data_IF_511761319790
#
_entry.id   IF_511761319790
#
_cell.length_a   1.000
_cell.length_b   1.000
_cell.length_c   1.000
_cell.angle_alpha   90.00
_cell.angle_beta   90.00
_cell.angle_gamma   90.00
#
_symmetry.space_group_name_H-M   'P 1'
#
loop_
_entity.id
_entity.type
_entity.pdbx_description
1 polymer ?
#
# COMPACT_ATOMS: atom_id res chain seq x y z
N UNK A 1 -19.05 -55.95 0.56
CA UNK A 1 -19.12 -54.67 -1.12
C UNK A 1 -19.86 -53.57 -0.44
N UNK A 2 -21.11 -54.02 -0.25
CA UNK A 2 -21.92 -52.67 0.13
C UNK A 2 -21.73 -52.03 1.16
N UNK A 3 -21.65 -52.54 2.16
CA UNK A 3 -20.88 -51.36 3.41
C UNK A 3 -19.72 -51.03 3.21
N UNK A 4 -18.60 -51.05 2.21
CA UNK A 4 -17.38 -50.63 1.97
C UNK A 4 -17.78 -49.58 0.94
N UNK A 5 -18.54 -49.27 0.10
CA UNK A 5 -19.24 -48.53 -0.56
C UNK A 5 -19.60 -47.48 0.08
N UNK A 6 -20.87 -47.94 0.88
CA UNK A 6 -21.08 -46.89 1.87
C UNK A 6 -20.57 -45.89 2.56
N UNK A 7 -18.82 -46.34 2.75
CA UNK A 7 -18.31 -45.85 3.87
C UNK A 7 -16.96 -44.79 3.05
N UNK A 8 -16.86 -45.42 1.56
CA UNK A 8 -16.47 -44.57 0.46
C UNK A 8 -17.46 -43.66 0.53
N UNK A 9 -18.49 -43.40 0.10
CA UNK A 9 -20.06 -42.54 -0.08
C UNK A 9 -19.77 -41.76 1.03
N UNK A 10 -19.81 -42.13 1.72
CA UNK A 10 -20.01 -40.67 3.68
C UNK A 10 -18.46 -40.44 3.56
N UNK A 11 -17.31 -40.93 3.07
CA UNK A 11 -15.84 -40.21 3.06
C UNK A 11 -16.22 -38.77 2.29
N UNK A 12 -16.64 -39.84 0.82
CA UNK A 12 -16.95 -38.40 -0.15
C UNK A 12 -17.56 -37.33 -0.06
N UNK A 13 -18.73 -37.88 0.30
CA UNK A 13 -19.71 -36.70 0.65
C UNK A 13 -19.22 -35.67 1.80
N UNK A 14 -18.95 -36.47 2.92
CA UNK A 14 -18.18 -35.55 3.80
C UNK A 14 -16.76 -34.98 3.35
N UNK A 15 -16.29 -34.92 2.09
CA UNK A 15 -15.32 -34.20 1.74
C UNK A 15 -16.19 -32.92 1.17
N UNK A 16 -17.23 -33.34 -0.11
CA UNK A 16 -18.00 -32.20 -0.62
C UNK A 16 -18.64 -31.36 0.26
N UNK A 17 -18.88 -32.02 1.70
CA UNK A 17 -19.54 -31.01 2.64
C UNK A 17 -18.69 -29.87 2.85
N UNK A 18 -17.28 -30.67 3.92
CA UNK A 18 -16.46 -30.05 4.18
C UNK A 18 -15.57 -28.63 2.94
N UNK A 19 -15.92 -28.81 1.61
CA UNK A 19 -15.74 -27.83 0.97
C UNK A 19 -16.91 -26.63 0.31
N UNK A 20 -18.23 -27.14 1.02
CA UNK A 20 -19.52 -26.31 0.92
C UNK A 20 -19.03 -25.63 2.19
N UNK A 21 -18.77 -25.71 3.08
CA UNK A 21 -18.61 -25.29 4.44
C UNK A 21 -17.87 -24.12 4.15
N UNK A 22 -18.05 -22.66 4.36
CA UNK A 22 -17.45 -21.31 3.87
C UNK A 22 -16.48 -21.29 5.30
N UNK A 23 -16.37 -22.14 5.95
CA UNK A 23 -15.09 -21.69 6.44
C UNK A 23 -13.42 -22.13 6.31
N UNK A 24 -13.06 -21.00 5.78
CA UNK A 24 -11.68 -21.04 5.22
C UNK A 24 -10.61 -22.05 6.23
N UNK A 25 -10.23 -22.58 6.67
CA UNK A 25 -9.52 -23.52 7.39
C UNK A 25 -9.39 -25.09 7.45
N UNK A 26 -10.95 -25.21 6.97
CA UNK A 26 -10.94 -26.23 6.96
C UNK A 26 -11.59 -26.65 5.35
N UNK A 27 -11.61 -25.81 4.50
CA UNK A 27 -11.70 -25.91 3.36
C UNK A 27 -9.97 -26.00 2.65
N UNK A 28 -9.06 -25.56 3.54
CA UNK A 28 -7.43 -25.51 2.96
C UNK A 28 -7.26 -27.04 3.55
N UNK A 29 -7.69 -27.66 4.64
CA UNK A 29 -7.42 -28.69 5.24
C UNK A 29 -7.75 -30.06 4.09
N UNK A 30 -9.21 -29.65 3.93
CA UNK A 30 -9.58 -30.56 2.80
C UNK A 30 -8.80 -30.34 1.35
N UNK A 31 -8.35 -29.34 0.72
CA UNK A 31 -7.56 -29.36 0.39
C UNK A 31 -6.19 -29.97 -0.09
N UNK A 32 -5.57 -29.96 1.55
CA UNK A 32 -4.24 -30.52 1.63
C UNK A 32 -4.44 -32.17 1.95
N UNK A 33 -5.68 -32.66 2.42
CA UNK A 33 -5.85 -34.46 2.02
C UNK A 33 -6.32 -34.56 0.63
N UNK A 34 -6.80 -34.16 -0.34
CA UNK A 34 -6.86 -34.18 -1.73
C UNK A 34 -5.83 -33.79 -2.47
N UNK A 35 -4.51 -32.97 -2.43
CA UNK A 35 -3.50 -32.92 -2.33
C UNK A 35 -2.43 -34.12 -2.19
N UNK A 36 -3.02 -34.04 -1.29
CA UNK A 36 -1.97 -35.25 -0.43
C UNK A 36 -2.22 -36.61 -1.50
N UNK A 37 -3.62 -37.30 -1.38
CA UNK A 37 -3.84 -38.11 -2.30
C UNK A 37 -3.27 -38.34 -3.75
N UNK A 38 -3.33 -36.64 -5.11
CA UNK A 38 -2.98 -36.39 -6.12
C UNK A 38 -1.35 -36.46 -5.98
N UNK A 39 -1.12 -36.25 -4.99
CA UNK A 39 0.44 -35.36 -5.49
C UNK A 39 1.61 -36.70 -4.86
N UNK A 40 0.94 -37.77 -4.65
CA UNK A 40 1.48 -38.67 -4.30
C UNK A 40 1.79 -39.88 -5.65
N UNK A 41 0.38 -39.63 -6.24
CA UNK A 41 0.87 -40.56 -7.50
C UNK A 41 0.18 -39.71 -9.19
N UNK A 42 1.05 -39.09 -9.90
CA UNK A 42 1.22 -38.78 -10.76
C UNK A 42 0.37 -38.57 -11.89
N UNK A 43 -0.03 -37.29 -12.71
CA UNK A 43 -1.25 -37.57 -13.60
C UNK A 43 -1.67 -38.52 -14.65
N UNK A 44 -0.61 -39.04 -14.65
CA UNK A 44 -0.68 -41.05 -15.63
C UNK A 44 -1.36 -41.61 -14.75
N UNK A 45 -1.23 -41.52 -13.41
CA UNK A 45 -1.92 -42.84 -12.87
C UNK A 45 -3.69 -42.01 -12.64
N UNK A 46 -3.96 -40.56 -12.60
CA UNK A 46 -5.00 -40.55 -12.13
C UNK A 46 -5.96 -40.57 -13.24
N UNK A 47 -5.38 -40.59 -14.50
CA UNK A 47 -5.59 -41.00 -15.92
C UNK A 47 -6.54 -42.40 -16.05
N UNK A 48 -5.39 -43.52 -15.76
CA UNK A 48 -5.65 -44.51 -15.88
C UNK A 48 -6.73 -45.07 -14.88
N UNK A 49 -6.49 -44.74 -13.57
CA UNK A 49 -7.46 -44.79 -12.87
C UNK A 49 -9.10 -44.48 -12.78
N UNK A 50 -8.94 -43.21 -13.35
CA UNK A 50 -10.42 -43.19 -14.10
C UNK A 50 -10.73 -44.39 -15.01
N UNK A 51 -9.73 -44.61 -16.26
CA UNK A 51 -9.96 -45.54 -16.70
C UNK A 51 -10.41 -46.85 -16.85
N UNK A 52 -10.13 -47.20 -15.64
CA UNK A 52 -10.23 -48.16 -14.72
C UNK A 52 -11.54 -48.70 -14.21
N UNK A 53 -11.68 -47.68 -13.50
CA UNK A 53 -13.16 -47.46 -13.06
C UNK A 53 -13.99 -47.38 -14.24
N UNK A 54 -13.91 -46.55 -14.88
CA UNK A 54 -15.13 -46.55 -16.14
C UNK A 54 -15.18 -48.00 -17.11
N UNK A 55 -13.94 -48.36 -17.08
CA UNK A 55 -14.28 -49.96 -17.58
C UNK A 55 -14.89 -50.85 -16.93
N UNK A 56 -14.87 -50.33 -15.32
CA UNK A 56 -15.17 -51.54 -13.84
C UNK A 56 -17.08 -51.12 -14.33
N UNK A 57 -17.07 -49.79 -14.47
CA UNK A 57 -18.53 -49.72 -14.88
C UNK A 57 -19.37 -50.25 -16.01
N UNK A 58 -19.02 -49.99 -16.77
CA UNK A 58 -19.05 -50.54 -18.11
C UNK A 58 -19.13 -52.14 -18.49
N UNK A 59 -18.28 -52.59 -17.59
CA UNK A 59 -18.22 -54.44 -17.32
C UNK A 59 -19.83 -54.39 -16.56
N UNK A 60 -19.96 -53.68 -15.07
CA UNK A 60 -21.16 -53.59 -14.23
C UNK A 60 -22.75 -53.53 -15.26
N UNK A 61 -22.53 -52.35 -16.00
CA UNK A 61 -23.69 -52.56 -16.88
C UNK A 61 -23.99 -53.21 -17.84
N UNK A 62 -22.72 -53.92 -18.35
CA UNK A 62 -23.22 -55.24 -19.84
C UNK A 62 -23.58 -56.10 -19.09
N UNK A 63 -23.36 -56.36 -17.72
CA UNK A 63 -23.51 -57.71 -16.99
C UNK A 63 -24.95 -57.78 -16.73
N UNK A 64 -25.51 -56.43 -16.42
CA UNK A 64 -27.02 -55.98 -15.95
C UNK A 64 -27.70 -56.22 -17.43
N UNK A 65 -27.48 -55.69 -18.65
CA UNK A 65 -27.69 -56.06 -19.94
C UNK A 65 -28.11 -57.19 -20.65
N UNK A 66 -27.22 -58.37 -20.44
CA UNK A 66 -26.99 -59.23 -20.48
C UNK A 66 -27.87 -60.32 -19.46
N UNK A 67 -28.03 -59.89 -18.60
CA UNK A 67 -29.12 -60.77 -17.33
C UNK A 67 -30.68 -60.26 -17.96
N UNK A 68 -30.74 -59.00 -18.44
CA UNK A 68 -31.86 -58.74 -19.15
C UNK A 68 -32.58 -59.28 -19.90
N UNK A 69 -30.97 -59.29 -21.48
CA UNK A 69 -31.61 -59.89 -22.73
C UNK A 69 -31.50 -61.29 -22.26
N UNK A 70 -30.95 -61.87 -20.89
CA UNK A 70 -31.23 -63.51 -20.89
C UNK A 70 -32.75 -63.32 -20.28
N UNK A 71 -33.24 -62.88 -19.75
CA UNK A 71 -34.70 -63.07 -19.10
C UNK A 71 -35.82 -62.68 -19.88
N UNK A 72 -35.59 -61.71 -20.82
CA UNK A 72 -36.45 -61.31 -22.42
C UNK A 72 -36.29 -62.36 -23.07
N UNK A 73 -35.06 -63.36 -23.26
CA UNK A 73 -35.43 -64.59 -23.90
C UNK A 73 -35.83 -66.13 -23.61
N UNK A 74 -35.75 -65.89 -22.10
CA UNK A 74 -36.59 -67.07 -21.58
C UNK A 74 -37.65 -66.62 -21.10
N UNK A 75 -38.67 -66.55 -21.51
CA UNK A 75 -39.95 -66.21 -21.49
C UNK A 75 -40.67 -67.11 -19.77
N UNK A 76 -40.54 -65.86 -19.03
CA UNK A 76 -41.73 -65.92 -17.85
C UNK A 76 -41.19 -67.04 -16.94
N UNK A 77 -40.06 -67.54 -16.60
CA UNK A 77 -39.78 -67.85 -15.23
C UNK A 77 -38.71 -67.78 -14.61
N UNK A 78 -39.08 -66.19 -14.11
CA UNK A 78 -37.49 -65.52 -13.15
C UNK A 78 -37.47 -66.61 -11.65
N UNK A 79 -36.62 -67.14 -11.89
CA UNK A 79 -35.78 -67.95 -10.53
C UNK A 79 -35.89 -66.58 -9.27
N UNK A 80 -36.45 -66.77 -8.09
CA UNK A 80 -36.39 -66.33 -7.05
C UNK A 80 -34.85 -66.14 -6.62
N UNK A 81 -33.85 -66.78 -6.91
CA UNK A 81 -32.53 -66.45 -6.70
C UNK A 81 -31.88 -65.06 -7.73
N UNK A 82 -32.14 -65.41 -9.17
CA UNK A 82 -31.92 -64.14 -10.24
C UNK A 82 -32.95 -62.78 -9.86
N UNK A 83 -33.92 -62.75 -9.11
CA UNK A 83 -34.44 -61.71 -8.81
C UNK A 83 -33.96 -60.84 -7.23
N UNK A 84 -33.20 -61.67 -6.50
CA UNK A 84 -32.17 -60.97 -5.96
C UNK A 84 -31.07 -60.55 -6.29
N UNK A 85 -30.55 -61.32 -7.22
CA UNK A 85 -29.04 -61.08 -7.63
C UNK A 85 -29.58 -59.71 -8.67
N UNK A 86 -30.35 -59.56 -9.24
CA UNK A 86 -30.63 -58.41 -10.02
C UNK A 86 -31.07 -56.92 -9.06
N UNK A 87 -31.57 -57.09 -8.11
CA UNK A 87 -31.34 -56.16 -7.21
C UNK A 87 -30.54 -55.99 -6.37
N UNK A 88 -29.23 -56.47 -5.89
CA UNK A 88 -28.45 -56.71 -5.47
C UNK A 88 -27.36 -56.33 -6.42
N UNK A 89 -27.00 -56.54 -7.99
CA UNK A 89 -26.20 -56.14 -8.36
C UNK A 89 -26.72 -54.88 -9.17
N UNK A 90 -27.96 -54.38 -9.34
CA UNK A 90 -28.69 -53.17 -9.44
C UNK A 90 -27.88 -51.91 -8.59
N UNK A 91 -28.32 -52.26 -7.52
CA UNK A 91 -27.77 -51.41 -5.92
C UNK A 91 -26.30 -51.14 -6.32
N UNK A 92 -25.58 -51.66 -6.53
CA UNK A 92 -24.11 -52.25 -6.63
C UNK A 92 -23.24 -51.38 -7.86
N UNK A 93 -24.11 -51.64 -8.91
CA UNK A 93 -23.56 -50.16 -10.14
C UNK A 93 -24.28 -49.34 -9.70
N UNK A 94 -25.23 -49.31 -9.18
CA UNK A 94 -26.13 -47.32 -9.65
C UNK A 94 -25.20 -46.98 -8.23
N UNK A 95 -24.33 -47.29 -6.96
CA UNK A 95 -23.74 -47.06 -6.40
C UNK A 95 -21.84 -46.63 -6.40
N UNK A 96 -21.87 -47.80 -7.52
CA UNK A 96 -20.09 -47.20 -7.98
C UNK A 96 -20.29 -46.56 -9.13
N UNK A 97 -21.52 -45.86 -9.56
CA UNK A 97 -21.72 -45.44 -10.82
C UNK A 97 -21.87 -43.36 -10.08
N UNK A 98 -22.69 -43.56 -8.73
CA UNK A 98 -22.43 -42.09 -8.23
C UNK A 98 -21.19 -42.20 -6.97
N UNK A 99 -20.26 -42.81 -6.75
CA UNK A 99 -19.07 -42.77 -6.51
C UNK A 99 -17.75 -42.41 -7.11
N UNK A 100 -18.31 -42.39 -8.85
CA UNK A 100 -17.31 -42.13 -10.00
C UNK A 100 -17.70 -40.64 -10.44
N UNK A 101 -19.35 -40.48 -10.27
CA UNK A 101 -19.85 -39.25 -10.52
C UNK A 101 -19.03 -37.82 -9.23
N UNK A 102 -19.34 -38.97 -8.05
CA UNK A 102 -18.66 -37.44 -6.88
C UNK A 102 -17.29 -37.18 -7.44
N UNK A 103 -16.42 -38.48 -7.22
CA UNK A 103 -14.77 -38.43 -7.71
C UNK A 103 -14.76 -36.83 -8.67
N UNK A 104 -15.37 -36.85 -9.81
CA UNK A 104 -15.17 -36.60 -11.07
C UNK A 104 -15.65 -34.77 -10.45
N UNK A 105 -16.89 -34.81 -9.62
CA UNK A 105 -17.09 -33.42 -9.58
C UNK A 105 -16.27 -32.76 -8.38
N UNK A 106 -15.45 -33.68 -7.37
CA UNK A 106 -14.55 -33.37 -6.46
C UNK A 106 -13.17 -33.15 -7.37
N UNK A 107 -13.17 -33.43 -8.53
CA UNK A 107 -11.75 -33.14 -9.14
C UNK A 107 -11.81 -31.88 -9.85
N UNK A 108 -13.85 -31.73 -10.13
CA UNK A 108 -13.62 -30.33 -11.17
C UNK A 108 -13.75 -29.01 -9.73
N UNK A 109 -14.33 -29.62 -8.74
CA UNK A 109 -14.05 -28.51 -7.83
C UNK A 109 -13.09 -27.86 -7.18
N UNK A 110 -12.04 -29.04 -6.87
CA UNK A 110 -10.75 -28.82 -6.49
C UNK A 110 -10.06 -28.10 -7.02
N UNK A 111 -9.83 -28.02 -9.03
CA UNK A 111 -9.46 -27.11 -9.89
C UNK A 111 -9.79 -25.62 -9.74
N UNK A 112 -11.31 -25.40 -9.50
CA UNK A 112 -11.69 -24.35 -9.35
C UNK A 112 -11.55 -23.75 -7.96
N UNK A 113 -11.48 -24.97 -6.63
CA UNK A 113 -10.97 -23.63 -5.41
C UNK A 113 -9.70 -23.08 -5.71
N UNK A 114 -8.70 -24.50 -6.12
CA UNK A 114 -7.46 -23.78 -6.37
C UNK A 114 -6.63 -22.56 -7.12
N UNK A 115 -7.92 -21.97 -8.29
CA UNK A 115 -7.80 -20.84 -9.25
C UNK A 115 -8.25 -19.86 -8.08
N UNK A 116 -9.46 -20.01 -7.05
CA UNK A 116 -9.37 -18.95 -6.29
C UNK A 116 -8.82 -18.68 -5.32
N UNK A 117 -8.27 -19.78 -4.78
CA UNK A 117 -6.78 -19.43 -3.82
C UNK A 117 -6.14 -18.82 -4.40
N UNK A 118 -5.60 -19.12 -5.55
CA UNK A 118 -4.32 -18.48 -6.22
C UNK A 118 -4.96 -16.79 -6.55
N UNK A 119 -5.71 -16.36 -6.61
CA UNK A 119 -6.88 -15.27 -6.80
C UNK A 119 -6.87 -14.30 -5.80
N UNK A 120 -6.87 -15.21 -4.68
CA UNK A 120 -6.97 -14.38 -3.15
C UNK A 120 -5.75 -14.01 -2.99
N UNK A 121 -4.57 -15.11 -3.02
CA UNK A 121 -3.41 -14.86 -2.56
C UNK A 121 -2.92 -13.68 -3.26
N UNK A 122 -2.97 -13.62 -5.00
CA UNK A 122 -2.40 -12.29 -5.42
C UNK A 122 -3.28 -10.75 -4.79
N UNK A 123 -4.63 -10.81 -4.73
CA UNK A 123 -5.28 -10.18 -4.23
C UNK A 123 -4.76 -9.40 -2.71
N UNK A 124 -4.60 -10.65 -1.45
CA UNK A 124 -3.94 -10.55 -0.85
C UNK A 124 -2.71 -9.71 -0.82
N UNK A 125 -1.60 -10.06 -1.63
CA UNK A 125 -0.39 -9.05 -1.75
C UNK A 125 -0.76 -8.26 -2.13
N UNK A 126 -1.48 -7.88 -3.44
CA UNK A 126 -1.70 -6.65 -3.95
C UNK A 126 -2.38 -5.97 -2.77
N UNK A 127 -2.89 -5.99 -2.06
CA UNK A 127 -3.76 -5.28 -0.93
C UNK A 127 -2.73 -5.15 0.15
N UNK A 128 -1.48 -5.82 0.49
CA UNK A 128 -0.54 -5.78 1.46
C UNK A 128 0.70 -4.69 1.06
N UNK A 129 0.69 -4.52 -0.34
CA UNK A 129 1.41 -3.52 -1.55
C UNK A 129 0.48 -2.22 -1.37
N UNK A 130 -0.38 -2.19 -1.63
CA UNK A 130 -1.47 -1.13 -1.26
C UNK A 130 -1.62 -0.58 0.28
N UNK A 131 -1.63 -1.05 1.25
CA UNK A 131 -1.42 -0.65 2.84
C UNK A 131 -0.19 -0.30 2.52
N UNK A 132 1.20 -0.97 2.22
CA UNK A 132 2.58 -0.19 2.51
C UNK A 132 2.52 1.18 1.48
N UNK A 133 2.02 1.09 0.51
CA UNK A 133 2.15 2.44 -0.19
C UNK A 133 1.22 3.81 0.29
N UNK A 134 -0.05 3.59 0.50
CA UNK A 134 -0.71 4.45 1.49
C UNK A 134 -0.06 4.82 2.27
N UNK A 135 0.93 4.26 3.26
CA UNK A 135 1.02 4.44 4.79
C UNK A 135 2.32 5.28 4.60
N UNK A 136 3.12 4.92 3.02
CA UNK A 136 3.92 5.69 2.73
C UNK A 136 3.84 6.83 2.34
N UNK A 137 2.59 7.09 2.19
CA UNK A 137 2.05 8.41 1.40
C UNK A 137 1.56 9.41 2.32
N UNK A 138 1.12 8.81 3.74
CA UNK A 138 0.70 9.26 4.48
C UNK A 138 1.77 10.09 5.37
N UNK A 139 3.05 9.17 5.61
CA UNK A 139 4.22 10.00 6.20
C UNK A 139 4.85 10.95 5.42
N UNK A 140 4.70 10.98 4.08
CA UNK A 140 5.02 11.57 3.31
C UNK A 140 4.14 13.14 3.25
N UNK A 141 2.92 13.23 3.17
CA UNK A 141 2.35 14.36 3.34
C UNK A 141 2.38 15.24 4.75
N UNK A 142 2.72 14.04 5.84
CA UNK A 142 3.02 14.59 7.24
C UNK A 142 4.19 15.64 7.32
N UNK A 143 5.23 14.75 6.35
CA UNK A 143 6.40 15.98 6.25
C UNK A 143 6.21 16.88 5.31
N UNK A 144 5.25 17.36 4.36
CA UNK A 144 5.58 18.12 3.25
C UNK A 144 4.49 19.22 4.38
N UNK A 145 3.83 18.80 4.83
CA UNK A 145 3.35 19.57 5.89
C UNK A 145 4.14 20.31 6.86
N UNK A 146 4.73 19.37 7.66
CA UNK A 146 5.97 20.09 8.54
C UNK A 146 7.03 20.95 7.78
N UNK A 147 7.31 20.53 6.58
CA UNK A 147 8.18 21.51 5.78
C UNK A 147 7.63 22.78 5.08
N UNK A 148 6.28 22.97 5.06
CA UNK A 148 4.93 23.80 4.99
C UNK A 148 5.02 24.90 5.79
N UNK A 149 4.83 24.35 6.81
CA UNK A 149 4.59 25.14 8.28
C UNK A 149 6.18 25.85 8.54
N UNK A 150 7.35 25.29 8.26
CA UNK A 150 8.52 26.04 8.60
C UNK A 150 8.78 26.32 7.50
N UNK A 151 8.50 26.21 6.34
CA UNK A 151 8.70 27.87 4.80
C UNK A 151 7.65 29.25 5.02
N UNK A 152 6.65 28.51 5.83
CA UNK A 152 5.84 29.55 6.25
C UNK A 152 6.66 30.39 7.18
N UNK A 153 6.53 29.82 8.76
CA UNK A 153 7.77 30.47 9.34
C UNK A 153 8.64 31.60 8.66
N UNK A 154 9.73 30.35 8.26
CA UNK A 154 10.29 31.46 7.11
C UNK A 154 10.09 32.76 7.11
N UNK A 155 9.35 32.18 5.94
CA UNK A 155 8.69 33.62 5.34
C UNK A 155 8.44 34.86 6.01
N UNK A 156 7.56 34.64 7.41
CA UNK A 156 7.36 35.47 8.50
C UNK A 156 8.26 36.06 8.90
N UNK A 157 9.57 35.54 9.15
CA UNK A 157 10.99 35.68 9.81
C UNK A 157 11.68 36.61 8.68
N UNK A 158 11.64 36.32 7.41
CA UNK A 158 11.94 37.20 6.38
C UNK A 158 11.75 38.29 6.36
N UNK A 159 9.84 38.78 6.42
CA UNK A 159 9.50 39.70 6.20
C UNK A 159 9.47 40.41 6.96
N UNK A 160 9.22 40.17 8.59
CA UNK A 160 10.23 41.04 9.76
C UNK A 160 11.46 41.34 9.72
N UNK A 161 12.20 40.75 9.49
CA UNK A 161 14.17 41.09 9.12
C UNK A 161 13.73 42.34 7.97
N UNK A 162 13.10 42.03 6.66
CA UNK A 162 13.26 42.85 6.02
C UNK A 162 12.39 44.75 6.27
N UNK A 163 11.50 44.55 7.37
CA UNK A 163 11.22 45.80 7.82
C UNK A 163 12.06 46.10 8.52
N UNK A 164 12.83 45.53 9.27
CA UNK A 164 13.97 46.07 10.67
C UNK A 164 15.15 46.35 9.52
N UNK A 165 15.08 45.98 8.64
CA UNK A 165 16.69 46.35 7.64
C UNK A 165 16.11 47.82 6.41
N UNK A 166 14.80 47.59 6.30
CA UNK A 166 13.83 49.35 6.04
C UNK A 166 14.26 50.22 7.02
N UNK A 167 13.81 50.03 8.35
CA UNK A 167 13.77 50.88 9.54
C UNK A 167 15.37 51.29 9.74
N UNK A 168 16.52 50.54 9.94
CA UNK A 168 17.56 50.93 10.17
C UNK A 168 18.42 51.43 8.88
N UNK A 169 17.97 50.77 7.22
CA UNK A 169 18.75 51.60 6.69
C UNK A 169 17.71 53.21 6.47
N UNK A 170 16.32 53.44 6.81
CA UNK A 170 16.42 54.78 6.91
C UNK A 170 16.87 55.33 8.11
N UNK A 171 17.12 55.14 9.75
CA UNK A 171 17.76 55.58 10.31
C UNK A 171 19.57 56.20 10.23
N UNK A 172 19.89 55.31 9.57
CA UNK A 172 20.97 55.07 9.45
C UNK A 172 21.07 56.50 7.53
N UNK A 173 20.38 56.83 6.83
CA UNK A 173 20.31 58.10 6.01
C UNK A 173 19.53 59.12 6.82
N UNK A 174 19.20 59.09 8.12
CA UNK A 174 18.78 60.24 8.61
C UNK A 174 20.04 60.72 9.51
N UNK A 175 20.77 59.42 10.21
CA UNK A 175 22.37 59.83 10.58
C UNK A 175 22.96 60.86 9.71
N UNK A 176 22.88 60.37 8.43
CA UNK A 176 24.08 60.69 7.77
C UNK A 176 23.72 62.41 7.25
N UNK A 177 22.35 62.47 7.60
CA UNK A 177 22.17 64.01 6.89
C UNK A 177 22.25 64.64 8.30
N UNK A 178 21.91 64.37 9.31
CA UNK A 178 22.25 65.07 10.87
C UNK A 178 23.99 65.00 10.76
N UNK A 179 24.71 63.89 10.44
CA UNK A 179 26.21 64.36 10.20
C UNK A 179 26.72 65.75 9.29
N UNK A 180 25.86 65.62 8.41
CA UNK A 180 26.37 66.52 6.93
C UNK A 180 26.19 68.12 7.61
N UNK A 181 24.45 68.07 7.86
CA UNK A 181 24.49 69.12 8.55
C UNK A 181 25.04 69.97 9.47
N UNK A 182 25.72 68.87 10.64
CA UNK A 182 26.62 69.08 12.23
C UNK A 182 27.87 69.66 11.44
N UNK A 183 28.35 68.87 10.28
CA UNK A 183 29.76 69.42 9.88
C UNK A 183 29.57 70.42 9.20
N UNK A 184 28.27 71.09 8.39
CA UNK A 184 28.59 72.59 7.95
C UNK A 184 28.23 73.36 9.23
N UNK A 185 27.79 72.96 10.22
CA UNK A 185 27.18 74.19 11.31
C UNK A 185 28.77 74.40 11.62
N UNK A 186 29.83 73.32 12.27
CA UNK A 186 31.45 72.89 12.43
C UNK A 186 32.26 73.62 11.63
N UNK A 187 31.91 74.03 9.75
CA UNK A 187 32.74 74.55 9.16
C UNK A 187 32.24 75.91 9.60
N UNK A 188 31.45 76.12 8.95
CA UNK A 188 30.55 78.27 9.50
C UNK A 188 30.91 78.46 10.59
N UNK A 189 30.82 77.65 12.20
CA UNK A 189 31.65 78.16 13.36
C UNK A 189 33.36 78.30 13.00
N UNK A 190 34.33 77.25 12.69
CA UNK A 190 35.28 77.62 12.43
C UNK A 190 35.60 78.87 11.58
N UNK A 191 34.80 79.26 10.75
CA UNK A 191 34.95 80.45 9.26
C UNK A 191 34.56 81.35 10.13
N UNK A 192 33.41 81.93 11.47
CA UNK A 192 33.27 82.60 12.07
C UNK A 192 34.59 82.89 13.20
N UNK A 193 34.84 81.84 13.80
CA UNK A 193 35.97 81.51 14.17
C UNK A 193 37.51 82.68 13.79
N UNK A 194 37.93 82.55 12.45
CA UNK A 194 38.57 82.86 12.12
C UNK A 194 38.75 84.57 11.58
N UNK A 195 37.29 84.53 11.15
CA UNK A 195 37.14 85.95 11.06
C UNK A 195 37.10 87.09 12.11
N UNK A 196 36.35 86.40 13.50
CA UNK A 196 36.60 87.31 14.72
C UNK A 196 38.46 86.98 14.94
N UNK A 197 39.20 86.00 14.82
CA UNK A 197 40.58 86.31 14.67
C UNK A 197 41.64 86.91 13.83
N UNK A 198 40.87 87.43 12.53
CA UNK A 198 41.92 88.06 12.30
C UNK A 198 40.96 89.35 12.19
N UNK A 199 40.08 89.84 12.89
CA UNK A 199 39.36 90.98 12.96
C UNK A 199 40.46 91.18 14.58
N UNK A 200 40.71 90.30 15.31
CA UNK A 200 41.32 90.88 16.71
C UNK A 200 43.03 91.55 16.50
N UNK A 201 43.63 90.45 15.45
CA UNK A 201 44.75 90.77 14.70
C UNK A 201 44.48 92.59 15.12
N UNK A 202 43.21 92.54 13.82
CA UNK A 202 43.30 94.11 13.59
C UNK A 202 43.48 95.14 14.58
N UNK A 203 42.68 95.11 15.51
CA UNK A 203 41.96 95.57 16.76
C UNK A 203 43.72 96.26 17.01
N UNK A 204 44.37 94.73 17.40
CA UNK A 204 45.37 94.57 18.24
C UNK A 204 46.42 95.64 17.37
N UNK A 205 46.71 95.78 16.19
CA UNK A 205 47.14 96.39 14.95
C UNK A 205 47.02 97.90 15.08
N UNK A 206 45.64 98.07 15.15
CA UNK A 206 45.71 99.83 15.55
C UNK A 206 45.84 99.73 16.92
N UNK A 207 45.48 99.08 17.90
CA UNK A 207 45.46 99.85 19.51
C UNK A 207 47.71 100.02 19.86
N UNK A 208 48.30 98.93 18.85
CA UNK A 208 49.81 99.77 18.66
C UNK A 208 50.51 100.48 17.66
N UNK A 209 49.46 100.89 16.82
CA UNK A 209 49.93 102.07 16.16
C UNK A 209 49.72 103.44 16.91
N UNK A 210 47.89 103.23 17.84
CA UNK A 210 47.59 104.50 18.38
C UNK A 210 48.66 104.68 19.94
N UNK A 211 49.11 103.66 20.52
CA UNK A 211 50.22 103.53 21.64
C UNK A 211 51.59 104.59 20.63
N UNK A 212 52.09 103.71 19.60
CA UNK A 212 52.79 104.92 18.87
C UNK A 212 52.45 106.04 18.70
N UNK A 213 51.83 106.67 18.33
CA UNK A 213 51.27 107.75 18.09
C UNK A 213 51.10 108.55 19.58
N UNK A 214 50.78 108.01 20.75
CA UNK A 214 50.60 109.00 21.87
C UNK A 214 51.97 108.66 22.93
N UNK A 215 53.13 107.76 22.12
CA UNK A 215 54.46 108.24 22.40
C UNK A 215 55.17 108.88 21.49
N UNK A 216 54.65 109.50 19.92
CA UNK A 216 55.40 110.37 19.59
C UNK A 216 54.92 111.96 19.75
N UNK A 217 53.72 112.36 20.24
CA UNK A 217 53.08 113.03 20.95
C UNK A 217 53.61 113.57 22.16
N UNK A 218 54.62 112.94 22.71
CA UNK A 218 55.04 112.98 24.43
C UNK A 218 56.07 113.59 23.93
N UNK A 219 56.68 113.93 23.15
CA UNK A 219 58.37 114.70 22.92
C UNK A 219 57.49 116.38 22.66
#
# INVERSE_FOLDING_TARGET
>A
MIQLLFLVLFAEAAVAFLMAIKVGPLRDLAMKGVDGMKTGRGPATVKTLACTMAVILASSVYSLLRIQGRGARLGGNVSPMDQVLWRTHLLEASLIGYTLFLAILIDRLHHYLKKLILLRKTVATSREETERLQNENRTLRESEAKASAELKKIQTELATFNEKLQKVKNESLEHERRAVIAEAHVAALQKQSEELLLEYDRVLEDNQVLQAQVLSCRE
#
